data_IF_104813703463
#
_entry.id   IF_104813703463
#
_cell.length_a   1.000
_cell.length_b   1.000
_cell.length_c   1.000
_cell.angle_alpha   90.00
_cell.angle_beta   90.00
_cell.angle_gamma   90.00
#
_symmetry.space_group_name_H-M   'P 1'
#
loop_
_entity.id
_entity.type
_entity.pdbx_description
1 polymer ?
#
# COMPACT_ATOMS: atom_id res chain seq x y z
N UNK A 1 -18.67 -21.54 -35.18
CA UNK A 1 -17.40 -21.79 -34.65
C UNK A 1 -17.91 -21.52 -32.69
N UNK A 2 -18.22 -22.32 -31.90
CA UNK A 2 -18.63 -21.94 -30.37
C UNK A 2 -17.97 -21.56 -29.79
N UNK A 3 -18.15 -20.35 -29.46
CA UNK A 3 -17.77 -19.24 -29.09
C UNK A 3 -17.05 -20.40 -26.77
N UNK A 4 -15.72 -20.69 -27.05
CA UNK A 4 -15.49 -21.44 -25.77
C UNK A 4 -16.10 -20.16 -24.79
N UNK A 5 -16.77 -20.49 -23.77
CA UNK A 5 -17.26 -19.67 -22.60
C UNK A 5 -16.20 -20.05 -21.44
N UNK A 6 -15.00 -18.85 -21.58
CA UNK A 6 -14.36 -18.72 -20.64
C UNK A 6 -14.62 -18.97 -19.06
N UNK A 7 -13.66 -20.01 -18.78
CA UNK A 7 -14.58 -20.13 -17.62
C UNK A 7 -14.65 -18.59 -16.90
N UNK A 8 -15.35 -18.58 -15.78
CA UNK A 8 -16.11 -17.87 -14.52
C UNK A 8 -14.40 -16.65 -13.76
N UNK A 9 -13.61 -16.21 -13.96
CA UNK A 9 -12.77 -15.69 -13.19
C UNK A 9 -13.29 -16.01 -11.83
N UNK A 10 -12.93 -16.73 -10.81
CA UNK A 10 -12.61 -16.86 -9.52
C UNK A 10 -11.66 -15.99 -8.18
N UNK A 11 -12.11 -15.10 -7.62
CA UNK A 11 -11.05 -14.08 -7.44
C UNK A 11 -11.79 -14.15 -5.64
N UNK A 12 -10.25 -14.59 -4.65
CA UNK A 12 -10.22 -14.71 -3.20
C UNK A 12 -9.47 -13.28 -2.98
N UNK A 13 -10.30 -12.45 -1.93
CA UNK A 13 -10.06 -10.98 -1.43
C UNK A 13 -9.63 -11.33 0.03
N UNK A 14 -8.47 -11.06 0.87
CA UNK A 14 -8.07 -11.28 1.84
C UNK A 14 -7.88 -10.08 2.93
N UNK A 15 -8.81 -9.57 3.37
CA UNK A 15 -9.44 -8.22 3.86
C UNK A 15 -10.42 -7.71 4.15
N UNK A 16 -11.23 -7.31 5.17
CA UNK A 16 -12.21 -6.47 5.02
C UNK A 16 -11.51 -5.10 5.85
N UNK A 17 -11.21 -4.67 4.14
CA UNK A 17 -10.46 -3.06 4.47
C UNK A 17 -11.37 -2.59 3.64
N UNK A 18 -11.14 -0.91 3.49
CA UNK A 18 -12.01 -0.22 2.57
C UNK A 18 -10.82 -0.48 1.12
N UNK A 19 -10.09 -0.67 1.30
CA UNK A 19 -9.28 -1.62 -0.09
C UNK A 19 -10.25 -2.41 -0.87
N UNK A 20 -9.47 -3.56 0.38
CA UNK A 20 -10.49 -4.95 0.19
C UNK A 20 -12.00 -4.98 -0.57
N UNK A 21 -12.59 -4.09 -0.13
CA UNK A 21 -14.14 -3.39 -0.31
C UNK A 21 -14.06 -3.13 -1.49
N UNK A 22 -13.24 -2.39 -1.58
CA UNK A 22 -13.11 -1.46 -3.01
C UNK A 22 -12.94 -2.03 -4.38
N UNK A 23 -11.72 -3.46 -4.10
CA UNK A 23 -11.57 -4.54 -4.76
C UNK A 23 -12.86 -5.68 -4.91
N UNK A 24 -13.31 -5.52 -4.51
CA UNK A 24 -14.35 -6.67 -4.31
C UNK A 24 -15.82 -6.01 -4.94
N UNK A 25 -15.77 -4.92 -5.17
CA UNK A 25 -16.66 -4.08 -6.17
C UNK A 25 -16.23 -3.93 -7.34
N UNK A 26 -15.13 -3.75 -7.73
CA UNK A 26 -14.45 -3.33 -8.98
C UNK A 26 -14.28 -4.66 -9.66
N UNK A 27 -14.17 -5.90 -9.11
CA UNK A 27 -13.53 -7.23 -9.80
C UNK A 27 -14.80 -7.74 -10.03
N UNK A 28 -15.65 -7.32 -9.54
CA UNK A 28 -17.70 -8.17 -9.44
C UNK A 28 -18.16 -7.23 -10.65
N UNK A 29 -18.03 -6.04 -11.08
CA UNK A 29 -18.39 -5.50 -11.79
C UNK A 29 -17.49 -5.71 -13.30
N UNK A 30 -16.55 -6.63 -13.07
CA UNK A 30 -15.93 -7.41 -14.65
C UNK A 30 -17.00 -9.17 -14.82
N UNK A 31 -17.91 -9.36 -14.06
CA UNK A 31 -18.21 -10.40 -13.99
C UNK A 31 -17.58 -11.19 -13.32
N UNK A 32 -16.42 -11.17 -12.60
CA UNK A 32 -15.65 -12.17 -11.51
C UNK A 32 -16.34 -12.90 -10.11
N UNK A 33 -16.64 -13.71 -9.96
CA UNK A 33 -16.76 -14.52 -8.56
C UNK A 33 -15.93 -13.93 -7.42
N UNK A 34 -16.24 -12.92 -6.67
CA UNK A 34 -15.28 -12.29 -5.96
C UNK A 34 -16.18 -12.89 -4.28
N UNK A 35 -15.37 -13.70 -3.91
CA UNK A 35 -14.93 -13.90 -2.82
C UNK A 35 -14.24 -13.38 -1.16
N UNK A 36 -14.49 -12.74 -0.30
CA UNK A 36 -14.00 -12.07 0.69
C UNK A 36 -14.18 -12.70 1.80
N UNK A 37 -12.60 -13.29 2.39
CA UNK A 37 -12.78 -13.11 3.63
C UNK A 37 -12.49 -12.04 4.55
N UNK A 38 -13.49 -12.69 5.68
CA UNK A 38 -13.56 -11.85 7.38
C UNK A 38 -13.10 -12.09 8.39
N UNK A 39 -12.70 -11.70 9.11
CA UNK A 39 -12.15 -12.33 10.38
C UNK A 39 -12.97 -12.90 11.29
N UNK A 40 -14.54 -12.47 11.58
CA UNK A 40 -15.47 -13.27 12.17
C UNK A 40 -16.64 -13.83 11.53
N UNK A 41 -17.28 -14.25 11.88
CA UNK A 41 -18.91 -14.66 10.90
C UNK A 41 -19.53 -13.12 11.20
N UNK A 42 -19.30 -12.60 12.15
CA UNK A 42 -20.46 -11.46 12.28
C UNK A 42 -19.66 -10.29 11.49
N UNK A 43 -18.70 -10.02 11.02
CA UNK A 43 -18.30 -9.29 10.05
C UNK A 43 -18.62 -9.85 8.35
N UNK A 44 -18.42 -11.28 8.32
CA UNK A 44 -19.15 -11.53 6.85
C UNK A 44 -20.78 -11.74 6.53
N UNK A 45 -21.16 -12.04 8.11
CA UNK A 45 -22.94 -11.69 7.95
C UNK A 45 -22.99 -10.29 7.67
N UNK A 46 -22.48 -9.19 8.21
CA UNK A 46 -23.02 -7.96 8.05
C UNK A 46 -22.46 -7.67 6.55
N UNK A 47 -21.24 -8.40 6.14
CA UNK A 47 -21.12 -7.60 4.61
C UNK A 47 -21.81 -8.43 3.60
N UNK A 48 -22.66 -9.56 3.76
CA UNK A 48 -23.83 -9.89 3.41
C UNK A 48 -24.91 -9.39 2.92
N UNK A 49 -25.39 -8.90 4.25
CA UNK A 49 -26.40 -7.92 4.10
C UNK A 49 -26.83 -7.01 3.44
N UNK A 50 -25.24 -6.39 3.24
CA UNK A 50 -24.81 -4.85 2.43
C UNK A 50 -25.35 -5.11 1.25
N UNK A 51 -26.04 -6.04 0.25
CA UNK A 51 -26.45 -5.74 -0.64
C UNK A 51 -24.96 -5.68 -1.45
N UNK A 52 -24.04 -6.10 -1.06
CA UNK A 52 -22.50 -6.13 -2.38
C UNK A 52 -22.93 -7.01 -3.66
N UNK A 53 -21.99 -6.70 -4.13
CA UNK A 53 -21.72 -7.18 -5.75
C UNK A 53 -21.00 -8.88 -5.43
N UNK A 54 -20.43 -8.37 -4.03
CA UNK A 54 -19.47 -10.08 -4.00
C UNK A 54 -20.17 -10.66 -2.66
N UNK A 55 -19.68 -12.01 -2.32
CA UNK A 55 -19.84 -12.71 -1.01
C UNK A 55 -18.84 -12.54 -0.38
N UNK A 56 -19.02 -12.99 1.24
CA UNK A 56 -17.88 -13.05 2.09
C UNK A 56 -18.01 -14.24 3.05
N UNK A 57 -17.20 -14.83 3.45
CA UNK A 57 -17.06 -15.97 4.58
C UNK A 57 -16.02 -15.84 5.73
N UNK A 58 -16.46 -16.44 6.75
CA UNK A 58 -14.91 -15.87 7.88
C UNK A 58 -13.96 -17.64 7.60
N UNK A 59 -14.25 -18.11 6.60
CA UNK A 59 -13.66 -19.40 6.44
C UNK A 59 -12.88 -18.97 5.31
N UNK A 60 -11.53 -19.09 5.68
CA UNK A 60 -10.31 -18.64 4.85
C UNK A 60 -10.18 -19.58 3.61
N UNK A 61 -10.23 -20.88 3.64
CA UNK A 61 -10.14 -22.16 2.79
C UNK A 61 -11.41 -22.12 1.55
N UNK A 62 -12.38 -21.56 2.34
CA UNK A 62 -13.50 -21.64 1.64
C UNK A 62 -13.59 -20.53 0.48
N UNK A 63 -13.07 -19.25 0.64
CA UNK A 63 -12.67 -17.90 0.29
C UNK A 63 -11.91 -18.21 -0.70
N UNK A 64 -10.87 -19.17 -0.65
CA UNK A 64 -9.74 -19.30 -1.64
C UNK A 64 -10.11 -20.98 -2.72
N UNK A 65 -11.05 -21.52 -2.35
CA UNK A 65 -11.61 -22.40 -2.95
C UNK A 65 -11.21 -22.23 -4.63
N UNK A 66 -10.94 -22.99 -5.43
CA UNK A 66 -10.90 -22.70 -6.78
C UNK A 66 -10.28 -20.97 -7.33
N UNK A 67 -10.05 -20.44 -6.28
CA UNK A 67 -9.51 -19.12 -6.91
C UNK A 67 -8.67 -19.01 -7.55
N UNK A 68 -8.23 -18.51 -8.79
CA UNK A 68 -7.33 -18.03 -10.06
C UNK A 68 -6.73 -16.61 -9.57
N UNK A 69 -7.38 -15.96 -8.42
CA UNK A 69 -6.42 -15.10 -8.01
C UNK A 69 -6.82 -14.93 -6.84
N UNK A 70 -5.40 -14.80 -5.84
CA UNK A 70 -6.02 -14.37 -4.38
C UNK A 70 -5.22 -13.20 -4.03
N UNK A 71 -5.94 -12.30 -3.56
CA UNK A 71 -5.26 -10.89 -3.35
C UNK A 71 -5.12 -9.97 -1.65
N UNK A 72 -4.04 -10.17 -1.57
CA UNK A 72 -4.00 -9.22 0.45
C UNK A 72 -4.21 -7.99 0.25
N UNK A 73 -5.43 -7.83 0.83
CA UNK A 73 -5.26 -6.13 0.65
C UNK A 73 -5.94 -5.66 2.59
N UNK A 74 -4.97 -6.46 3.30
CA UNK A 74 -4.89 -6.29 4.62
C UNK A 74 -3.88 -4.60 5.02
N UNK A 75 -3.67 -4.81 6.44
CA UNK A 75 -2.67 -3.62 6.88
C UNK A 75 -1.38 -4.30 6.70
N UNK A 76 -0.33 -3.64 6.14
CA UNK A 76 0.73 -4.20 5.97
C UNK A 76 1.85 -5.33 7.31
N UNK A 77 1.86 -5.05 8.55
CA UNK A 77 1.33 -5.55 9.96
C UNK A 77 1.01 -6.50 9.94
N UNK A 78 0.00 -7.28 9.30
CA UNK A 78 -0.97 -8.60 9.31
C UNK A 78 -0.76 -9.08 8.30
N UNK A 79 -0.08 -9.17 7.19
CA UNK A 79 0.35 -9.87 6.16
C UNK A 79 0.91 -11.25 6.65
N UNK A 80 1.96 -11.38 7.44
CA UNK A 80 2.59 -12.90 8.04
C UNK A 80 1.36 -13.63 8.11
N UNK A 81 0.36 -13.37 9.38
CA UNK A 81 0.20 -13.87 9.66
C UNK A 81 -1.39 -13.95 9.01
N UNK A 82 -1.98 -13.50 7.99
CA UNK A 82 -2.88 -13.66 7.10
C UNK A 82 -2.43 -14.62 6.01
N UNK A 83 -1.00 -14.40 5.41
CA UNK A 83 -0.79 -15.68 4.99
C UNK A 83 -0.38 -16.65 5.65
N UNK A 84 0.31 -17.04 6.77
CA UNK A 84 0.12 -17.90 7.13
C UNK A 84 -1.36 -19.25 7.44
N UNK A 85 -2.31 -18.20 7.73
CA UNK A 85 -3.08 -18.94 7.98
C UNK A 85 -4.33 -19.27 6.49
N UNK A 86 -3.80 -18.71 5.11
CA UNK A 86 -3.93 -19.10 4.40
C UNK A 86 -3.01 -20.17 3.45
N UNK A 87 -1.70 -20.35 3.52
CA UNK A 87 -0.51 -21.09 3.13
C UNK A 87 -1.45 -22.50 2.72
N UNK A 88 -2.25 -23.29 3.44
CA UNK A 88 -2.27 -24.77 3.27
C UNK A 88 -3.45 -24.61 2.15
N UNK A 89 -3.99 -23.55 1.71
CA UNK A 89 -5.48 -23.41 0.27
C UNK A 89 -4.42 -22.68 -0.92
N UNK A 90 -3.55 -22.65 -0.56
CA UNK A 90 -3.01 -22.19 -2.19
C UNK A 90 -2.55 -23.19 -3.01
N UNK A 91 -2.61 -22.63 -4.15
CA UNK A 91 -2.53 -23.58 -5.44
C UNK A 91 -1.65 -23.17 -6.49
N UNK A 92 -0.96 -24.20 -7.21
CA UNK A 92 0.16 -23.70 -8.49
C UNK A 92 -0.77 -23.28 -9.68
N UNK A 93 -2.06 -23.06 -9.39
CA UNK A 93 -2.53 -22.44 -10.31
C UNK A 93 -2.93 -20.56 -10.54
N UNK A 94 -3.33 -20.75 -8.95
CA UNK A 94 -3.43 -19.34 -8.30
C UNK A 94 -2.23 -18.31 -8.38
N UNK A 95 -2.46 -16.81 -8.98
CA UNK A 95 -2.15 -15.57 -8.92
C UNK A 95 -1.93 -15.40 -7.24
N UNK A 96 -0.88 -14.96 -6.52
CA UNK A 96 -0.90 -14.13 -5.65
C UNK A 96 -0.51 -13.08 -5.58
N UNK A 97 -1.45 -12.31 -4.94
CA UNK A 97 -1.70 -10.82 -5.39
C UNK A 97 -1.50 -9.76 -3.80
N UNK A 98 -0.15 -9.30 -3.47
CA UNK A 98 0.07 -8.29 -2.35
C UNK A 98 -0.39 -6.59 -2.85
N UNK A 99 -1.42 -6.40 -2.19
CA UNK A 99 -2.24 -5.15 -2.30
C UNK A 99 -1.71 -4.04 -1.16
N UNK A 100 -1.14 -4.71 -0.07
CA UNK A 100 -0.89 -3.91 1.16
C UNK A 100 0.74 -2.75 0.95
N UNK A 101 0.47 -2.29 1.33
CA UNK A 101 1.55 -0.73 1.42
C UNK A 101 1.92 -0.49 2.24
N UNK A 102 3.66 -0.93 2.46
CA UNK A 102 4.08 -0.45 3.72
C UNK A 102 4.94 -1.47 3.86
N UNK A 103 6.31 -1.83 5.09
CA UNK A 103 6.98 -2.63 5.48
C UNK A 103 7.02 -3.34 7.02
N UNK A 104 7.41 -4.36 6.86
CA UNK A 104 7.14 -5.24 8.30
C UNK A 104 8.34 -4.29 8.86
N UNK A 105 7.82 -4.07 10.27
CA UNK A 105 8.66 -3.35 11.51
C UNK A 105 9.62 -4.45 11.65
N UNK A 106 9.21 -5.56 12.33
CA UNK A 106 10.13 -6.52 12.55
C UNK A 106 11.03 -7.14 12.07
N UNK A 107 11.22 -6.85 10.50
CA UNK A 107 11.81 -7.19 9.64
C UNK A 107 12.83 -6.25 8.42
N UNK A 108 11.68 -5.55 8.42
CA UNK A 108 12.12 -4.70 7.46
C UNK A 108 12.12 -4.73 5.74
N UNK A 109 11.34 -5.77 5.98
CA UNK A 109 11.03 -6.56 4.36
C UNK A 109 9.69 -5.94 3.99
N UNK A 110 9.64 -5.75 2.45
CA UNK A 110 8.65 -5.79 1.71
C UNK A 110 7.85 -6.82 1.58
N UNK A 111 6.66 -6.36 1.32
CA UNK A 111 4.94 -7.15 1.31
C UNK A 111 5.78 -8.42 0.87
N UNK A 112 6.21 -8.44 -0.72
CA UNK A 112 6.05 -9.96 -1.54
C UNK A 112 7.60 -10.53 -0.76
N UNK A 113 7.93 -10.19 -0.15
CA UNK A 113 9.25 -10.94 0.77
C UNK A 113 8.99 -11.80 1.96
N UNK A 114 8.12 -11.39 2.69
CA UNK A 114 7.33 -11.62 3.88
C UNK A 114 6.18 -12.67 3.02
N UNK A 115 5.37 -12.44 2.04
CA UNK A 115 4.50 -13.47 1.46
C UNK A 115 5.39 -14.73 0.85
N UNK A 116 6.36 -14.31 0.36
CA UNK A 116 7.23 -15.79 0.01
C UNK A 116 8.24 -16.48 0.89
N UNK A 117 8.09 -15.77 2.43
CA UNK A 117 8.53 -16.60 3.34
C UNK A 117 7.60 -17.62 3.64
N UNK A 118 6.79 -17.36 3.75
CA UNK A 118 5.31 -18.15 4.36
C UNK A 118 4.77 -19.06 3.67
N UNK A 119 5.24 -18.84 2.14
CA UNK A 119 4.62 -19.54 1.20
C UNK A 119 5.82 -21.32 1.02
N UNK A 120 4.99 -22.06 0.00
CA UNK A 120 5.68 -23.24 -0.44
C UNK A 120 6.57 -22.33 -1.61
N UNK A 121 7.78 -22.96 -1.80
CA UNK A 121 9.05 -22.57 -3.26
C UNK A 121 8.16 -22.10 -4.15
N UNK A 122 7.65 -23.59 -4.45
CA UNK A 122 6.92 -23.46 -5.70
C UNK A 122 6.08 -22.32 -6.35
N UNK A 123 5.26 -21.60 -5.37
CA UNK A 123 4.53 -21.14 -5.51
C UNK A 123 5.11 -19.45 -5.45
N UNK A 124 6.12 -19.11 -5.03
CA UNK A 124 7.20 -17.96 -5.62
C UNK A 124 6.95 -17.22 -6.42
N UNK A 125 7.07 -17.81 -7.25
CA UNK A 125 7.06 -17.36 -8.73
C UNK A 125 5.93 -16.82 -9.54
N UNK A 126 4.84 -17.00 -8.69
CA UNK A 126 3.31 -16.62 -8.54
C UNK A 126 3.00 -15.42 -7.95
N UNK A 127 4.08 -14.92 -7.46
CA UNK A 127 3.51 -13.62 -6.55
C UNK A 127 3.81 -12.35 -7.30
N UNK A 128 2.53 -11.71 -7.03
CA UNK A 128 2.77 -10.22 -7.79
C UNK A 128 2.21 -8.92 -6.84
N UNK A 129 2.86 -7.94 -7.26
CA UNK A 129 1.81 -6.43 -6.05
C UNK A 129 1.46 -5.82 -7.06
N UNK A 130 0.48 -4.66 -6.50
CA UNK A 130 -0.84 -3.81 -6.79
C UNK A 130 -0.37 -2.89 -6.24
N UNK A 131 0.06 -2.05 -6.56
CA UNK A 131 0.52 -0.53 -6.44
C UNK A 131 -0.31 0.58 -7.12
N UNK A 132 -0.39 2.18 -6.82
CA UNK A 132 -0.42 3.07 -7.40
C UNK A 132 -1.56 4.18 -6.80
N UNK A 133 -1.88 4.92 -7.15
CA UNK A 133 -3.13 6.32 -6.78
C UNK A 133 -4.11 5.26 -6.49
N UNK A 134 -4.54 4.72 -5.01
CA UNK A 134 -5.49 4.07 -4.89
C UNK A 134 -6.34 4.85 -3.95
N UNK A 135 -7.09 5.73 -4.07
CA UNK A 135 -7.96 6.38 -3.12
C UNK A 135 -9.51 5.86 -3.04
N UNK A 136 -9.64 4.65 -2.18
CA UNK A 136 -10.11 3.85 -2.20
C UNK A 136 -11.73 4.56 -2.32
N UNK A 137 -11.95 5.61 -1.78
CA UNK A 137 -13.01 6.10 -1.36
C UNK A 137 -14.15 6.68 -2.74
N UNK A 138 -13.01 7.40 -3.61
CA UNK A 138 -13.01 7.64 -5.12
C UNK A 138 -13.59 6.46 -6.26
N UNK A 139 -12.79 5.78 -5.91
CA UNK A 139 -12.90 4.30 -6.95
C UNK A 139 -14.14 3.93 -6.52
N UNK A 140 -14.61 3.11 -5.65
CA UNK A 140 -15.83 2.88 -4.98
C UNK A 140 -17.01 4.02 -5.28
N UNK A 141 -16.95 5.06 -5.44
CA UNK A 141 -17.67 6.20 -6.57
C UNK A 141 -17.65 5.91 -7.73
N UNK A 142 -16.91 5.17 -8.89
CA UNK A 142 -16.96 4.61 -9.45
C UNK A 142 -15.92 5.81 -10.45
N UNK A 143 -15.25 6.35 -9.45
CA UNK A 143 -14.26 7.15 -10.54
C UNK A 143 -12.97 6.85 -11.31
N UNK A 144 -12.34 7.18 -12.20
CA UNK A 144 -11.29 6.25 -12.82
C UNK A 144 -10.06 6.18 -12.21
N UNK A 145 -8.91 5.57 -12.12
CA UNK A 145 -7.99 5.30 -11.37
C UNK A 145 -7.06 4.48 -12.28
N UNK A 146 -5.83 4.45 -12.30
CA UNK A 146 -4.64 4.30 -13.15
C UNK A 146 -3.76 3.50 -11.64
N UNK A 147 -3.11 1.70 -11.99
CA UNK A 147 -2.36 1.37 -11.02
C UNK A 147 -1.21 0.62 -12.01
N UNK A 148 0.15 0.22 -10.65
CA UNK A 148 0.75 -0.62 -11.58
C UNK A 148 0.51 -2.10 -10.90
N UNK A 149 0.82 -3.08 -11.77
CA UNK A 149 1.23 -4.56 -11.42
C UNK A 149 2.44 -4.96 -12.02
N UNK A 150 2.90 -5.37 -10.75
CA UNK A 150 4.59 -5.40 -10.80
C UNK A 150 4.67 -7.00 -10.69
N UNK A 151 5.58 -7.63 -11.35
CA UNK A 151 6.12 -9.52 -10.91
C UNK A 151 7.27 -9.81 -11.65
N UNK A 152 7.73 -10.54 -10.52
CA UNK A 152 9.55 -10.84 -11.72
C UNK A 152 9.36 -11.18 -12.82
N UNK A 153 8.38 -12.15 -13.17
CA UNK A 153 8.17 -12.46 -14.35
C UNK A 153 6.85 -11.18 -14.89
N UNK A 154 7.82 -10.86 -16.18
CA UNK A 154 6.52 -9.58 -16.68
C UNK A 154 5.25 -10.72 -17.14
N UNK A 155 5.54 -11.62 -17.86
CA UNK A 155 4.21 -12.39 -18.05
C UNK A 155 3.15 -12.95 -16.97
N UNK A 156 3.33 -12.67 -15.88
CA UNK A 156 3.00 -12.82 -14.71
C UNK A 156 1.96 -11.81 -14.35
N UNK A 157 2.68 -10.24 -14.66
CA UNK A 157 2.22 -9.36 -14.14
C UNK A 157 1.16 -8.72 -15.33
N UNK A 158 1.18 -9.03 -16.49
CA UNK A 158 0.24 -9.08 -17.59
C UNK A 158 -0.93 -9.97 -17.55
N UNK A 159 -1.29 -10.97 -17.05
CA UNK A 159 -1.78 -12.36 -16.86
C UNK A 159 -2.74 -11.50 -15.75
N UNK A 160 -2.21 -11.32 -14.37
CA UNK A 160 -2.95 -10.33 -13.33
C UNK A 160 -3.16 -9.51 -14.30
N UNK A 161 -2.80 -8.25 -15.13
CA UNK A 161 -3.53 -7.05 -15.71
C UNK A 161 -4.67 -7.53 -16.15
N UNK A 162 -4.86 -8.95 -17.26
CA UNK A 162 -6.20 -9.01 -18.15
C UNK A 162 -7.36 -9.18 -17.09
N UNK A 163 -7.01 -10.26 -15.57
CA UNK A 163 -7.60 -10.41 -15.02
C UNK A 163 -8.60 -9.59 -13.94
N UNK A 164 -7.61 -8.25 -13.79
CA UNK A 164 -7.93 -6.76 -13.30
C UNK A 164 -8.77 -5.37 -13.82
N UNK A 165 -7.90 -5.24 -14.81
CA UNK A 165 -8.18 -4.43 -15.81
C UNK A 165 -9.67 -3.98 -16.26
N UNK A 166 -9.97 -2.82 -16.04
CA UNK A 166 -11.45 -2.18 -16.72
C UNK A 166 -10.98 -1.10 -17.12
N UNK A 167 -12.14 -0.50 -18.00
CA UNK A 167 -12.29 0.74 -18.16
C UNK A 167 -12.02 2.17 -17.16
N UNK A 168 -12.57 2.15 -15.83
CA UNK A 168 -12.89 2.83 -14.84
C UNK A 168 -11.31 2.31 -14.20
N UNK A 169 -10.42 0.80 -13.96
CA UNK A 169 -9.81 0.75 -13.36
C UNK A 169 -8.04 0.43 -14.30
N UNK A 170 -7.49 1.24 -14.57
CA UNK A 170 -6.28 1.18 -15.85
C UNK A 170 -5.02 0.63 -15.37
N UNK A 171 -4.59 -0.62 -15.60
CA UNK A 171 -3.06 -1.02 -14.93
C UNK A 171 -2.37 -0.92 -16.52
N UNK A 172 -0.92 -0.79 -15.15
CA UNK A 172 0.51 -0.93 -16.27
C UNK A 172 1.03 -1.90 -15.67
N UNK A 173 1.77 -2.76 -16.35
CA UNK A 173 2.69 -3.65 -15.66
C UNK A 173 4.26 -3.62 -15.39
N UNK A 174 5.03 -3.99 -14.83
CA UNK A 174 6.35 -3.82 -14.62
C UNK A 174 6.72 -4.59 -14.01
N UNK A 175 8.36 -4.85 -14.18
CA UNK A 175 8.96 -6.13 -13.84
C UNK A 175 10.38 -5.74 -12.52
N UNK A 176 9.87 -4.71 -12.11
CA UNK A 176 10.40 -4.15 -11.10
C UNK A 176 9.64 -4.05 -9.50
N UNK A 177 9.60 -5.17 -9.12
CA UNK A 177 9.25 -5.52 -7.92
C UNK A 177 9.44 -4.86 -6.59
N UNK A 178 10.72 -4.56 -6.77
CA UNK A 178 11.53 -3.61 -5.19
C UNK A 178 10.99 -2.68 -5.92
N UNK A 179 10.54 -1.75 -7.09
CA UNK A 179 10.26 -0.08 -7.10
C UNK A 179 9.37 -0.15 -6.80
N UNK A 180 7.93 -0.78 -7.46
CA UNK A 180 6.54 -0.59 -7.20
C UNK A 180 6.50 -0.63 -5.45
N UNK A 181 6.58 -2.02 -4.93
CA UNK A 181 6.55 -1.91 -3.08
C UNK A 181 7.22 -0.78 -2.89
N UNK A 182 8.38 -0.48 -2.50
CA UNK A 182 9.36 0.76 -1.81
C UNK A 182 8.66 2.02 -2.24
N UNK A 183 8.38 2.19 -3.83
CA UNK A 183 7.67 3.56 -3.84
C UNK A 183 6.55 4.17 -3.12
N UNK A 184 5.25 3.20 -3.09
CA UNK A 184 4.26 2.42 -2.24
C UNK A 184 4.27 2.96 -0.95
N UNK A 185 4.74 2.29 -0.69
CA UNK A 185 5.12 2.59 1.21
C UNK A 185 5.85 3.36 1.23
N UNK A 186 6.85 3.97 0.54
CA UNK A 186 7.66 4.89 1.24
C UNK A 186 7.39 6.69 1.23
N UNK A 187 6.12 6.71 -0.15
CA UNK A 187 5.56 7.80 -0.20
C UNK A 187 4.41 8.31 1.10
N UNK A 188 4.39 7.37 1.67
CA UNK A 188 3.47 7.25 2.92
C UNK A 188 3.99 8.34 4.41
N UNK A 189 5.09 8.22 4.03
CA UNK A 189 6.37 9.22 5.09
C UNK A 189 6.14 10.60 4.81
N UNK A 190 6.35 10.83 3.23
CA UNK A 190 6.36 12.13 3.05
C UNK A 190 4.80 12.75 3.20
N UNK A 191 4.17 11.79 2.80
CA UNK A 191 2.43 12.49 2.84
C UNK A 191 2.16 12.48 4.85
N UNK A 192 2.77 11.88 5.82
CA UNK A 192 2.82 12.33 7.02
C UNK A 192 3.97 13.80 7.08
N UNK A 193 4.88 14.15 6.82
CA UNK A 193 5.23 15.46 6.37
C UNK A 193 4.19 16.46 6.10
N UNK A 194 3.80 16.26 4.62
CA UNK A 194 2.84 17.24 4.32
C UNK A 194 2.12 17.80 4.90
N UNK A 195 1.43 16.88 5.41
CA UNK A 195 0.00 17.14 6.54
C UNK A 195 0.68 17.85 7.97
N UNK A 196 1.82 17.86 8.31
CA UNK A 196 2.78 18.40 9.39
C UNK A 196 2.74 19.66 8.61
N UNK A 197 3.05 20.21 7.49
CA UNK A 197 3.18 21.37 6.90
C UNK A 197 1.95 22.19 6.64
N UNK A 198 1.05 21.27 6.62
CA UNK A 198 -0.18 21.77 6.25
C UNK A 198 -1.17 21.87 7.92
N UNK A 199 -0.87 21.48 8.70
CA UNK A 199 -1.29 21.40 10.12
C UNK A 199 -0.39 22.84 10.89
N UNK A 200 1.01 23.26 10.68
CA UNK A 200 1.57 24.08 10.49
C UNK A 200 1.09 25.69 10.19
N UNK A 201 0.41 25.11 8.67
CA UNK A 201 0.09 26.50 8.04
C UNK A 201 1.20 27.25 7.45
N UNK A 202 2.23 26.04 6.73
CA UNK A 202 3.22 27.12 6.38
C UNK A 202 3.21 27.64 4.95
N UNK A 203 1.78 26.50 4.39
CA UNK A 203 1.62 27.14 2.72
C UNK A 203 2.47 25.99 2.01
N UNK A 204 2.01 26.18 0.68
CA UNK A 204 1.77 25.46 -0.92
C UNK A 204 3.86 25.48 -0.79
N UNK A 205 4.39 26.50 -0.78
CA UNK A 205 5.78 26.37 -1.19
C UNK A 205 6.63 25.73 -0.18
N UNK A 206 6.25 25.75 0.73
CA UNK A 206 7.34 24.95 1.76
C UNK A 206 7.02 23.45 1.57
N UNK A 207 5.65 22.98 1.72
CA UNK A 207 5.01 21.89 0.98
C UNK A 207 5.64 21.09 0.08
N UNK A 208 5.45 21.81 -1.08
CA UNK A 208 6.64 21.44 -2.35
C UNK A 208 7.89 21.26 -2.30
N UNK A 209 8.37 22.27 -1.40
CA UNK A 209 9.81 22.65 -0.97
C UNK A 209 10.21 20.75 -0.34
N UNK A 210 9.56 20.57 1.17
CA UNK A 210 9.53 19.07 1.54
C UNK A 210 9.67 18.14 0.98
N UNK A 211 8.04 18.24 -0.28
CA UNK A 211 7.93 17.09 -0.92
C UNK A 211 9.31 16.55 -2.00
N UNK A 212 9.84 17.67 -2.69
CA UNK A 212 10.63 17.52 -3.44
C UNK A 212 11.70 17.01 -3.04
N UNK A 213 12.23 17.45 -1.61
CA UNK A 213 13.66 17.07 -0.93
C UNK A 213 13.40 15.19 -0.53
N UNK A 214 12.17 15.27 0.46
CA UNK A 214 11.82 13.68 1.19
C UNK A 214 11.59 12.76 -0.19
N UNK A 215 11.39 13.04 -1.34
CA UNK A 215 11.19 12.46 -2.72
C UNK A 215 12.70 11.51 -2.87
N UNK A 216 13.62 13.08 -2.85
CA UNK A 216 14.40 12.39 -3.59
C UNK A 216 15.43 11.66 -2.83
N UNK A 217 14.91 11.70 -0.80
CA UNK A 217 15.55 10.57 -0.17
C UNK A 217 14.99 9.38 -0.28
N UNK A 218 13.52 9.34 -0.84
CA UNK A 218 12.87 7.99 -0.90
C UNK A 218 13.47 7.08 -2.03
N UNK A 219 13.96 8.02 -3.49
CA UNK A 219 14.70 7.53 -3.99
C UNK A 219 15.63 6.82 -4.36
N UNK A 220 16.93 7.64 -3.31
CA UNK A 220 17.94 7.34 -2.87
C UNK A 220 17.99 6.03 -2.23
N UNK A 221 17.39 5.67 -0.87
CA UNK A 221 16.79 4.43 -0.35
C UNK A 221 16.29 3.36 -0.99
N UNK A 222 15.16 3.69 -2.00
CA UNK A 222 14.43 2.75 -3.02
C UNK A 222 15.98 1.93 -3.79
N UNK A 223 16.73 2.84 -4.42
CA UNK A 223 17.70 2.24 -5.27
C UNK A 223 18.80 1.53 -4.86
N UNK A 224 19.32 1.90 -3.51
CA UNK A 224 20.46 1.54 -2.65
C UNK A 224 19.87 -0.01 -2.42
N UNK A 225 18.36 0.06 -1.93
CA UNK A 225 17.45 -1.77 -1.80
C UNK A 225 17.62 -2.57 -3.35
N UNK A 226 18.03 -1.94 -4.90
CA UNK A 226 17.57 -2.63 -5.42
C UNK A 226 16.80 -2.48 -6.88
N UNK A 227 15.95 -1.32 -6.15
CA UNK A 227 15.22 -0.85 -7.42
C UNK A 227 15.53 0.31 -8.25
N UNK A 228 14.72 -0.19 -9.35
CA UNK A 228 15.13 0.99 -10.40
C UNK A 228 14.25 2.58 -10.07
N UNK A 229 15.10 3.62 -10.24
CA UNK A 229 14.98 5.00 -9.77
C UNK A 229 13.98 5.56 -10.94
N UNK A 230 13.92 5.38 -12.37
CA UNK A 230 12.98 5.35 -13.11
C UNK A 230 10.93 4.82 -12.31
N UNK A 231 10.91 3.97 -11.50
CA UNK A 231 10.06 3.04 -11.39
C UNK A 231 9.09 4.45 -9.92
N UNK A 232 10.28 4.79 -9.39
CA UNK A 232 9.63 6.18 -8.81
C UNK A 232 9.24 7.65 -9.25
N UNK A 233 9.44 7.76 -10.71
CA UNK A 233 8.70 8.86 -11.35
C UNK A 233 7.52 8.04 -11.96
N UNK A 234 6.96 7.07 -12.03
CA UNK A 234 5.48 6.52 -12.52
C UNK A 234 4.62 6.52 -11.58
N UNK A 235 3.17 5.56 -11.64
CA UNK A 235 2.04 5.93 -11.09
C UNK A 235 2.29 5.18 -9.52
N UNK A 236 3.18 3.96 -9.17
CA UNK A 236 3.24 3.41 -8.32
C UNK A 236 3.94 4.18 -7.27
N UNK A 237 5.18 5.40 -7.56
CA UNK A 237 5.75 6.34 -7.12
C UNK A 237 4.90 7.92 -7.04
N UNK A 238 5.46 8.51 -7.67
CA UNK A 238 5.36 10.02 -8.34
C UNK A 238 3.76 10.19 -8.27
N UNK A 239 3.04 9.37 -9.12
CA UNK A 239 1.41 9.31 -9.36
C UNK A 239 0.56 9.43 -7.57
N UNK A 240 0.94 8.20 -6.90
CA UNK A 240 0.47 7.85 -5.73
C UNK A 240 1.28 8.70 -3.81
N UNK A 241 2.37 9.55 -4.87
CA UNK A 241 2.93 10.75 -3.81
C UNK A 241 1.85 11.85 -4.27
N UNK A 242 1.87 12.26 -5.20
CA UNK A 242 1.00 13.57 -5.25
C UNK A 242 -0.60 13.09 -5.00
N UNK A 243 -1.03 11.73 -5.72
CA UNK A 243 -2.85 11.49 -4.43
C UNK A 243 -2.67 11.99 -3.11
N UNK A 244 -1.95 10.91 -2.87
CA UNK A 244 -1.72 11.07 -1.03
C UNK A 244 -1.58 12.34 -0.25
N UNK A 245 -0.38 12.92 -0.85
CA UNK A 245 0.06 14.19 -0.46
C UNK A 245 -1.39 15.39 -0.64
N UNK A 246 -2.00 15.77 -1.37
CA UNK A 246 -2.98 16.39 -2.09
C UNK A 246 -3.90 16.45 -1.35
N UNK A 247 -4.66 15.10 -1.39
CA UNK A 247 -5.73 14.07 -0.85
C UNK A 247 -6.13 14.51 0.86
N UNK A 248 -7.03 15.52 1.06
CA UNK A 248 -7.68 14.96 2.72
C UNK A 248 -8.46 13.96 2.90
N UNK A 249 -8.16 13.28 2.12
CA UNK A 249 -9.01 11.47 2.22
C UNK A 249 -7.59 10.67 2.38
N UNK A 250 -6.28 11.40 2.72
CA UNK A 250 -5.20 10.40 2.88
C UNK A 250 -4.84 10.26 4.68
N UNK A 251 -5.31 9.12 5.27
CA UNK A 251 -4.82 8.75 6.34
C UNK A 251 -3.33 9.67 7.37
N UNK A 252 -2.98 9.29 6.17
CA UNK A 252 -1.23 9.80 6.42
C UNK A 252 -1.28 11.46 6.74
N UNK A 253 -1.73 12.28 5.36
CA UNK A 253 -1.32 13.19 5.62
C UNK A 253 -2.63 14.02 7.13
N UNK A 254 -3.63 12.86 7.83
CA UNK A 254 -4.44 13.44 8.44
C UNK A 254 -3.53 12.99 9.67
N UNK A 255 -2.81 12.20 9.97
CA UNK A 255 -1.96 11.86 11.15
C UNK A 255 -1.00 12.95 10.87
N UNK A 256 -0.26 13.10 10.22
CA UNK A 256 0.95 14.36 10.26
C UNK A 256 -0.12 15.91 10.44
N UNK A 257 -1.12 15.95 10.18
CA UNK A 257 -2.23 17.24 10.36
C UNK A 257 -2.29 17.75 11.88
N UNK A 258 -2.76 16.07 12.22
CA UNK A 258 -2.94 16.14 13.85
C UNK A 258 -1.86 16.41 14.65
N UNK A 259 -1.13 15.71 14.61
CA UNK A 259 0.33 15.85 15.08
C UNK A 259 0.84 17.58 15.12
N UNK A 260 0.71 17.78 14.58
CA UNK A 260 1.02 19.67 14.02
C UNK A 260 0.16 20.42 14.88
N UNK A 261 -0.89 20.50 15.51
CA UNK A 261 -2.38 20.56 16.10
C UNK A 261 -1.81 19.96 17.26
N UNK A 262 -1.16 19.52 17.67
CA UNK A 262 0.00 19.15 19.24
C UNK A 262 -0.92 18.23 19.88
N UNK A 263 -1.45 17.06 18.70
CA UNK A 263 -2.30 15.99 19.15
C UNK A 263 -0.96 14.76 19.37
N UNK A 264 -1.10 13.53 20.54
CA UNK A 264 -0.64 12.96 20.86
C UNK A 264 -0.50 12.02 19.75
N UNK A 265 0.24 10.84 18.92
CA UNK A 265 0.10 10.01 17.94
C UNK A 265 -0.86 8.95 18.14
N UNK A 266 -1.02 8.75 19.87
CA UNK A 266 -1.70 7.53 20.48
C UNK A 266 -3.31 7.89 20.45
N UNK A 267 -3.27 9.24 20.61
CA UNK A 267 -4.54 9.73 20.80
C UNK A 267 -5.48 9.85 18.98
N UNK A 268 -4.77 10.11 18.22
CA UNK A 268 -5.01 10.27 17.06
C UNK A 268 -5.19 8.82 16.60
N UNK A 269 -3.94 7.86 16.75
CA UNK A 269 -4.04 6.37 16.02
C UNK A 269 -5.54 5.66 16.64
N UNK A 270 -6.19 6.14 17.92
CA UNK A 270 -7.25 5.39 19.15
C UNK A 270 -8.36 6.10 18.38
N UNK A 271 -8.23 7.44 17.70
CA UNK A 271 -9.57 7.80 16.91
C UNK A 271 -9.91 7.62 15.77
N UNK A 272 -8.84 6.73 15.29
CA UNK A 272 -9.04 6.36 13.68
C UNK A 272 -9.45 4.85 13.23
N UNK A 273 -10.36 4.60 12.57
CA UNK A 273 -11.42 3.25 12.06
C UNK A 273 -9.84 2.73 11.68
N UNK A 274 -9.12 3.42 10.82
CA UNK A 274 -7.88 2.19 10.18
C UNK A 274 -6.98 3.14 9.87
N UNK A 275 -5.90 2.04 9.70
CA UNK A 275 -4.49 2.27 10.60
C UNK A 275 -3.66 3.42 9.32
N UNK A 276 -2.92 4.06 9.28
CA UNK A 276 -1.73 4.99 8.69
C UNK A 276 -0.57 4.32 8.59
N UNK A 277 -0.38 3.44 7.45
CA UNK A 277 0.91 2.42 7.25
C UNK A 277 2.00 3.60 7.36
N UNK A 278 2.15 4.79 7.53
CA UNK A 278 3.09 5.25 6.77
C UNK A 278 4.13 5.72 8.78
N UNK A 279 3.19 5.24 9.60
CA UNK A 279 3.77 5.59 10.94
C UNK A 279 4.80 4.11 10.75
N UNK A 280 4.13 2.93 11.04
CA UNK A 280 4.79 1.58 10.64
C UNK A 280 6.48 1.90 9.82
N UNK A 281 5.76 2.33 8.73
CA UNK A 281 6.66 2.80 7.43
C UNK A 281 8.24 2.84 7.61
N UNK A 282 8.04 4.44 8.52
CA UNK A 282 8.51 5.50 9.04
C UNK A 282 9.76 4.53 9.58
N UNK A 283 9.23 3.50 10.73
CA UNK A 283 10.12 3.13 11.60
C UNK A 283 11.30 1.86 11.17
N UNK A 284 10.25 1.18 10.08
CA UNK A 284 11.18 0.38 9.32
C UNK A 284 12.41 1.14 8.23
N UNK A 285 11.38 2.27 7.46
CA UNK A 285 12.51 2.80 6.81
C UNK A 285 13.82 3.81 7.25
N UNK A 286 14.10 4.01 8.61
CA UNK A 286 14.81 4.85 9.71
C UNK A 286 15.67 3.84 9.90
N UNK A 287 15.07 2.22 10.30
CA UNK A 287 16.61 1.32 10.59
C UNK A 287 16.69 0.95 9.09
N UNK A 288 16.15 0.59 8.14
CA UNK A 288 17.18 0.29 6.81
C UNK A 288 17.85 1.66 6.30
N UNK A 289 17.61 2.55 6.28
CA UNK A 289 18.61 3.66 6.11
C UNK A 289 19.92 3.38 6.71
N UNK A 290 19.60 3.36 8.48
CA UNK A 290 20.71 3.11 9.46
C UNK A 290 21.36 1.74 8.91
N UNK A 291 20.84 0.64 8.55
CA UNK A 291 22.03 -0.22 8.29
C UNK A 291 22.61 0.20 7.28
N UNK A 292 21.95 0.68 5.97
CA UNK A 292 22.88 0.93 4.71
C UNK A 292 23.71 2.19 4.55
N UNK A 293 23.94 2.90 6.11
CA UNK A 293 25.24 3.77 6.07
C UNK A 293 24.49 5.24 5.26
N UNK A 294 23.41 5.26 4.92
CA UNK A 294 22.26 6.27 4.31
C UNK A 294 22.14 7.63 5.39
N UNK A 295 22.07 9.12 4.62
CA UNK A 295 21.71 9.76 5.67
C UNK A 295 20.49 10.19 5.13
N UNK A 296 19.74 9.92 5.38
CA UNK A 296 18.17 10.50 4.99
C UNK A 296 17.30 11.39 5.94
N UNK A 297 17.79 12.84 6.11
CA UNK A 297 17.42 13.71 7.06
C UNK A 297 16.35 13.87 7.39
N UNK A 298 15.66 14.16 6.28
CA UNK A 298 13.68 14.42 6.13
C UNK A 298 13.05 13.15 6.80
N UNK A 299 13.72 11.65 6.14
CA UNK A 299 12.88 10.52 7.08
C UNK A 299 13.64 10.30 8.35
N UNK A 300 14.88 10.94 9.04
CA UNK A 300 14.95 11.25 10.56
C UNK A 300 14.29 11.73 11.00
N UNK A 301 13.82 13.03 10.72
CA UNK A 301 12.61 13.81 11.14
C UNK A 301 11.36 13.91 11.94
N UNK A 302 11.27 12.97 10.34
CA UNK A 302 9.32 12.11 10.78
C UNK A 302 9.55 11.38 11.71
N UNK A 303 10.97 10.34 11.71
CA UNK A 303 11.24 9.30 12.47
C UNK A 303 10.94 9.55 14.12
N UNK A 304 11.95 10.99 14.13
CA UNK A 304 12.10 11.53 15.66
C UNK A 304 10.76 12.21 16.29
N UNK A 305 9.82 13.18 15.27
CA UNK A 305 8.38 13.36 15.73
C UNK A 305 7.75 12.18 15.83
N UNK A 306 8.28 11.38 15.06
CA UNK A 306 7.00 10.37 15.86
C UNK A 306 7.07 9.36 16.75
N UNK A 307 8.53 9.26 17.06
CA UNK A 307 8.87 8.17 18.18
C UNK A 307 9.79 8.94 19.17
N UNK A 308 10.56 9.75 18.99
CA UNK A 308 11.29 10.24 20.14
C UNK A 308 11.03 11.64 20.62
N UNK A 309 9.73 12.69 20.48
CA UNK A 309 9.00 13.56 20.89
C UNK A 309 9.42 14.54 20.37
N UNK A 310 10.25 14.76 19.38
CA UNK A 310 10.34 15.92 19.00
C UNK A 310 8.67 16.53 18.44
N UNK A 311 8.89 18.11 18.50
CA UNK A 311 7.54 19.00 18.26
C UNK A 311 7.76 18.84 16.71
N UNK A 312 6.79 18.57 15.76
CA UNK A 312 6.86 19.12 14.59
C UNK A 312 7.22 21.00 14.13
N UNK A 313 6.85 21.82 14.94
CA UNK A 313 7.70 23.27 15.12
C UNK A 313 8.74 23.15 15.65
N UNK A 314 9.55 22.32 16.37
CA UNK A 314 10.98 22.26 16.41
C UNK A 314 11.71 21.98 15.47
N UNK A 315 10.92 20.97 14.66
CA UNK A 315 11.81 19.76 13.53
C UNK A 315 11.71 20.78 12.44
N UNK A 316 11.28 21.99 11.80
CA UNK A 316 10.75 22.79 11.26
C UNK A 316 12.19 24.30 11.07
N UNK A 317 12.55 23.95 12.25
CA UNK A 317 14.32 24.85 12.39
C UNK A 317 15.17 24.02 11.65
N UNK A 318 15.00 22.02 11.82
CA UNK A 318 16.26 21.76 11.64
C UNK A 318 16.10 21.74 10.35
N UNK A 319 14.88 21.58 9.67
CA UNK A 319 14.56 21.61 8.14
C UNK A 319 15.04 22.68 7.64
N UNK A 320 15.08 24.18 7.83
CA UNK A 320 15.74 24.97 7.54
C UNK A 320 16.99 25.11 7.62
N UNK A 321 18.28 24.43 8.25
CA UNK A 321 19.15 24.14 8.54
C UNK A 321 19.64 23.30 7.64
N UNK A 322 18.94 22.49 7.48
CA UNK A 322 19.11 21.58 6.09
C UNK A 322 19.16 22.11 4.86
N UNK A 323 18.12 22.86 4.40
CA UNK A 323 18.11 23.54 3.21
C UNK A 323 18.55 24.25 2.72
N UNK A 324 18.98 25.20 3.65
CA UNK A 324 20.96 25.70 3.55
C UNK A 324 21.88 25.40 3.58
N UNK A 325 22.03 23.85 4.16
CA UNK A 325 23.33 23.65 3.05
C UNK A 325 22.97 22.32 2.38
N UNK A 326 21.76 22.45 1.24
CA UNK A 326 21.92 21.45 0.54
C UNK A 326 21.84 22.27 -0.95
N UNK A 327 22.07 23.73 -1.37
CA UNK A 327 22.71 24.25 -2.46
C UNK A 327 23.98 24.96 -2.43
#
# INVERSE_FOLDING_TARGET
MKKRERPCLKVAIIGNTSWGNTLGVLLSDKEAVVKLWARSEAEAKELNQGRRSYSSTSHIGEALKGADLAIWAVPSQKLRENVSQAKNYLTSSMLLMSAAKGLEVSSGKRMSQVLAEEIVPSLRERICVLSGPNLAGEIAQGLPAASVIAAQDIALAERARELMESPKFVLSTSDDVIGVELSGALKNIIALGAGMIDGLSLGDNAKGAFIAWGWAEVVSLGVTLGARAGTFYGLAGLGDLITTCASTLSRNHYVGYELAKGRALSEISASMPHIAEGVATTAAAHRLAKNQGLKLPIINLIYEILFEGLSPSQALFEFRELAANHY
#
